data_IF_605615992246
#
_entry.id   IF_605615992246
#
_cell.length_a   1.000
_cell.length_b   1.000
_cell.length_c   1.000
_cell.angle_alpha   90.00
_cell.angle_beta   90.00
_cell.angle_gamma   90.00
#
_symmetry.space_group_name_H-M   'P 1'
#
loop_
_entity.id
_entity.type
_entity.pdbx_description
1 polymer ?
#
# COMPACT_ATOMS: atom_id res chain seq x y z
N UNK A 1 -65.40 74.98 -17.12
CA UNK A 1 -64.12 73.78 -16.31
C UNK A 1 -63.97 73.52 -17.65
N UNK A 2 -63.01 72.77 -17.82
CA UNK A 2 -62.25 71.91 -18.81
C UNK A 2 -61.64 72.59 -20.12
N UNK A 3 -60.16 73.25 -19.83
CA UNK A 3 -59.44 74.00 -20.51
C UNK A 3 -58.40 72.17 -20.97
N UNK A 4 -57.85 72.64 -21.68
CA UNK A 4 -57.05 72.22 -22.52
C UNK A 4 -55.76 70.93 -22.33
N UNK A 5 -56.14 69.77 -22.40
CA UNK A 5 -54.71 68.81 -22.35
C UNK A 5 -55.10 67.79 -23.28
N UNK A 6 -55.60 68.61 -24.71
CA UNK A 6 -55.56 67.53 -26.03
C UNK A 6 -54.07 68.01 -26.85
N UNK A 7 -53.36 68.62 -26.53
CA UNK A 7 -52.16 68.88 -26.79
C UNK A 7 -50.49 68.29 -26.46
N UNK A 8 -50.22 67.35 -25.61
CA UNK A 8 -49.18 66.43 -25.52
C UNK A 8 -48.61 65.15 -25.66
N UNK A 9 -49.74 64.94 -27.58
CA UNK A 9 -49.09 63.93 -28.20
C UNK A 9 -48.35 63.68 -29.25
N UNK A 10 -46.89 64.24 -28.19
CA UNK A 10 -45.42 64.67 -28.92
C UNK A 10 -44.59 64.20 -28.41
N UNK A 11 -43.54 63.06 -29.08
CA UNK A 11 -42.62 62.52 -28.22
C UNK A 11 -42.65 61.79 -27.30
N UNK A 12 -42.14 60.23 -27.70
CA UNK A 12 -41.45 59.79 -27.40
C UNK A 12 -41.73 58.18 -27.79
N UNK A 13 -40.56 57.99 -28.57
CA UNK A 13 -40.28 56.61 -29.52
C UNK A 13 -40.16 55.42 -28.31
N UNK A 14 -40.57 54.14 -28.50
CA UNK A 14 -40.04 53.42 -28.08
C UNK A 14 -38.86 52.63 -28.28
N UNK A 15 -37.83 52.38 -27.22
CA UNK A 15 -36.67 52.50 -27.44
C UNK A 15 -36.65 50.40 -27.36
N UNK A 16 -35.79 50.48 -28.86
CA UNK A 16 -35.10 48.95 -29.10
C UNK A 16 -34.69 48.26 -27.93
N UNK A 17 -35.22 47.21 -27.11
CA UNK A 17 -34.70 46.31 -26.43
C UNK A 17 -33.67 45.11 -27.01
N UNK A 18 -32.56 46.11 -26.63
CA UNK A 18 -31.17 44.70 -27.30
C UNK A 18 -31.00 44.12 -25.57
N UNK A 19 -30.96 42.73 -25.99
CA UNK A 19 -30.33 42.11 -24.89
C UNK A 19 -30.92 41.73 -23.24
N UNK A 20 -31.81 40.94 -23.26
CA UNK A 20 -32.31 40.05 -22.42
C UNK A 20 -31.47 39.24 -21.99
N UNK A 21 -30.51 39.40 -21.07
CA UNK A 21 -29.97 38.40 -19.72
C UNK A 21 -30.82 37.51 -19.00
N UNK A 22 -30.77 36.44 -19.11
CA UNK A 22 -31.91 36.01 -17.68
C UNK A 22 -31.72 36.63 -16.50
N UNK A 23 -32.57 37.00 -15.25
CA UNK A 23 -32.28 37.50 -13.79
C UNK A 23 -31.35 35.98 -13.71
N UNK A 24 -30.34 36.45 -12.97
CA UNK A 24 -29.28 35.66 -12.19
C UNK A 24 -30.47 35.10 -10.55
N UNK A 25 -30.90 34.26 -10.52
CA UNK A 25 -31.15 33.76 -9.77
C UNK A 25 -30.43 33.39 -8.37
N UNK A 26 -31.13 34.29 -7.17
CA UNK A 26 -30.43 34.46 -6.38
C UNK A 26 -30.10 33.31 -5.13
N UNK A 27 -29.07 32.60 -5.15
CA UNK A 27 -28.85 31.43 -4.19
C UNK A 27 -28.86 31.95 -2.48
N UNK A 28 -29.98 30.87 -1.99
CA UNK A 28 -29.83 31.34 -0.83
C UNK A 28 -28.69 30.99 -0.07
N UNK A 29 -28.33 30.95 1.52
CA UNK A 29 -27.10 30.66 2.08
C UNK A 29 -27.21 29.37 2.59
N UNK A 30 -26.89 28.28 1.27
CA UNK A 30 -26.95 26.80 1.55
C UNK A 30 -25.71 26.48 0.69
N UNK A 31 -24.49 25.71 1.35
CA UNK A 31 -23.50 25.28 0.35
C UNK A 31 -24.07 24.44 -0.89
N UNK A 32 -23.16 24.82 -1.62
CA UNK A 32 -23.52 23.99 -3.06
C UNK A 32 -23.91 22.36 -2.60
N UNK A 33 -24.77 22.47 -3.58
CA UNK A 33 -25.39 20.98 -3.89
C UNK A 33 -24.37 19.90 -4.23
N UNK A 34 -23.18 19.92 -5.00
CA UNK A 34 -22.73 19.51 -5.76
C UNK A 34 -21.15 18.63 -5.03
N UNK A 35 -20.97 17.54 -4.57
CA UNK A 35 -20.03 16.94 -4.24
C UNK A 35 -19.16 15.76 -4.75
N UNK A 36 -17.60 15.62 -5.18
CA UNK A 36 -17.12 14.50 -5.08
C UNK A 36 -17.00 13.56 -4.44
N UNK A 37 -16.94 11.95 -4.89
CA UNK A 37 -17.36 10.82 -4.24
C UNK A 37 -16.05 9.89 -4.57
N UNK A 38 -15.59 9.01 -4.06
CA UNK A 38 -14.70 7.93 -4.01
C UNK A 38 -15.53 7.26 -3.76
N UNK A 39 -16.40 5.90 -4.67
CA UNK A 39 -17.37 4.99 -5.12
C UNK A 39 -15.97 3.28 -4.85
N UNK A 40 -15.39 3.54 -5.17
CA UNK A 40 -14.43 2.35 -4.46
C UNK A 40 -13.31 2.40 -3.94
N UNK A 41 -12.99 1.40 -2.89
CA UNK A 41 -11.97 1.58 -1.84
C UNK A 41 -10.72 1.42 -2.68
N UNK A 42 -9.60 2.06 -1.73
CA UNK A 42 -8.18 1.70 -2.36
C UNK A 42 -7.86 0.44 -1.51
N UNK A 43 -6.81 -0.35 -2.23
CA UNK A 43 -5.83 -1.40 -2.15
C UNK A 43 -5.05 -1.40 -0.91
N UNK A 44 -5.05 -1.75 0.01
CA UNK A 44 -4.14 -1.59 1.06
C UNK A 44 -3.41 -3.01 1.29
N UNK A 45 -2.42 -2.77 1.83
CA UNK A 45 -1.58 -1.58 1.99
C UNK A 45 -0.94 -1.46 1.17
N UNK A 46 -0.67 -0.21 0.74
CA UNK A 46 0.32 0.92 -0.26
C UNK A 46 1.75 0.85 -0.02
N UNK A 47 2.39 0.65 -1.30
CA UNK A 47 3.97 0.87 -1.28
C UNK A 47 4.72 1.97 -2.16
N UNK A 48 5.58 2.58 -1.56
CA UNK A 48 6.53 3.62 -2.73
C UNK A 48 7.02 3.38 -4.17
N UNK A 49 6.47 3.73 -4.87
CA UNK A 49 6.64 3.06 -6.56
C UNK A 49 5.84 2.14 -6.96
N UNK A 50 5.07 1.89 -5.98
CA UNK A 50 3.54 0.66 -6.36
C UNK A 50 2.50 1.29 -7.07
N UNK A 51 1.73 0.92 -7.78
CA UNK A 51 0.58 1.45 -8.07
C UNK A 51 -0.68 1.20 -7.14
N UNK A 52 -1.02 2.99 -7.41
CA UNK A 52 -2.24 2.91 -6.31
C UNK A 52 -3.84 2.34 -7.15
N UNK A 53 -4.16 1.29 -6.50
CA UNK A 53 -5.48 0.52 -7.36
C UNK A 53 -6.54 0.36 -6.46
N UNK A 54 -7.80 -0.23 -7.00
CA UNK A 54 -8.61 -0.28 -6.08
C UNK A 54 -8.90 -1.69 -5.76
N UNK A 55 -9.60 -2.07 -4.07
CA UNK A 55 -9.92 -3.78 -3.99
C UNK A 55 -9.77 -4.26 -5.09
N UNK A 56 -8.96 -6.08 -4.68
CA UNK A 56 -9.42 -6.75 -5.56
C UNK A 56 -8.84 -6.43 -7.04
N UNK A 57 -7.93 -5.43 -7.52
CA UNK A 57 -7.16 -4.63 -8.73
C UNK A 57 -8.58 -4.28 -9.49
N UNK A 58 -9.19 -3.52 -8.97
CA UNK A 58 -10.32 -2.78 -9.34
C UNK A 58 -9.98 -1.78 -9.93
N UNK A 59 -10.95 -0.84 -10.72
CA UNK A 59 -10.79 0.60 -10.91
C UNK A 59 -11.33 1.41 -9.98
N UNK A 60 -10.12 2.25 -9.50
CA UNK A 60 -10.59 3.66 -8.63
C UNK A 60 -12.02 4.56 -9.05
N UNK A 61 -13.16 4.33 -9.00
CA UNK A 61 -14.49 5.26 -9.65
C UNK A 61 -14.75 6.20 -8.78
N UNK A 62 -14.99 7.92 -9.31
CA UNK A 62 -15.00 8.88 -9.06
C UNK A 62 -16.38 9.13 -9.43
N UNK A 63 -17.56 9.90 -8.67
CA UNK A 63 -18.69 10.01 -8.86
C UNK A 63 -18.87 11.74 -8.13
N UNK A 64 -19.71 12.60 -9.40
CA UNK A 64 -20.10 13.85 -8.59
C UNK A 64 -21.61 13.53 -8.27
N UNK A 65 -21.57 13.84 -6.85
CA UNK A 65 -23.34 13.47 -6.75
C UNK A 65 -23.90 15.00 -6.23
N UNK A 66 -25.03 15.07 -6.29
CA UNK A 66 -26.24 15.59 -5.26
C UNK A 66 -26.34 15.78 -4.32
N UNK A 67 -25.77 16.25 -3.63
CA UNK A 67 -26.16 16.41 -2.19
C UNK A 67 -27.72 16.17 -1.25
N UNK A 68 -28.72 17.27 -2.10
CA UNK A 68 -29.81 16.96 -1.88
C UNK A 68 -30.53 15.77 -2.29
N UNK A 69 -29.93 14.78 -3.08
CA UNK A 69 -30.86 14.02 -4.31
C UNK A 69 -30.31 12.83 -4.03
N UNK A 70 -28.96 12.89 -3.57
CA UNK A 70 -27.61 11.71 -3.45
C UNK A 70 -27.73 10.97 -4.83
N UNK A 71 -27.98 11.50 -5.94
CA UNK A 71 -28.21 11.38 -7.22
C UNK A 71 -26.86 11.40 -7.77
N UNK A 72 -26.39 10.54 -8.85
CA UNK A 72 -25.07 11.26 -9.75
C UNK A 72 -25.56 12.29 -10.80
N UNK A 73 -24.96 13.25 -10.68
CA UNK A 73 -25.16 14.21 -11.98
C UNK A 73 -24.60 13.88 -13.35
N UNK A 74 -25.59 13.87 -13.81
CA UNK A 74 -24.82 13.36 -15.02
C UNK A 74 -25.17 13.69 -16.60
N UNK A 75 -25.73 15.18 -16.45
CA UNK A 75 -25.83 16.15 -17.42
C UNK A 75 -25.26 17.78 -16.56
N UNK A 76 -24.91 18.71 -18.01
CA UNK A 76 -24.48 20.08 -17.63
C UNK A 76 -22.68 19.78 -17.56
N UNK A 77 -22.33 21.16 -17.36
CA UNK A 77 -21.41 21.61 -18.09
C UNK A 77 -20.08 20.58 -16.32
N UNK A 78 -20.99 20.72 -14.82
CA UNK A 78 -20.03 20.19 -13.97
C UNK A 78 -20.50 18.38 -14.38
N UNK A 79 -20.85 17.80 -14.52
CA UNK A 79 -20.47 16.33 -15.10
C UNK A 79 -19.74 16.09 -15.87
N UNK A 80 -18.85 16.91 -16.72
CA UNK A 80 -17.32 16.94 -17.68
C UNK A 80 -16.59 17.41 -17.09
N UNK A 81 -16.50 17.98 -16.28
CA UNK A 81 -14.90 18.82 -15.36
C UNK A 81 -14.17 17.81 -15.23
N UNK A 82 -13.00 18.58 -14.85
CA UNK A 82 -11.76 18.15 -15.03
C UNK A 82 -11.33 18.30 -13.62
N UNK A 83 -10.81 16.91 -12.75
CA UNK A 83 -10.38 16.77 -11.38
C UNK A 83 -8.98 16.92 -11.53
N UNK A 84 -8.29 18.26 -10.12
CA UNK A 84 -6.90 17.48 -9.64
C UNK A 84 -6.94 16.31 -8.94
N UNK A 85 -5.99 15.41 -8.69
CA UNK A 85 -5.77 14.12 -7.50
C UNK A 85 -4.52 14.99 -6.77
N UNK A 86 -4.84 14.92 -5.50
CA UNK A 86 -3.64 15.59 -4.54
C UNK A 86 -3.66 14.86 -2.76
N UNK A 87 -2.37 15.19 -2.54
CA UNK A 87 -2.56 14.14 -1.31
C UNK A 87 -2.66 15.09 0.08
N UNK A 88 -3.54 14.91 1.01
CA UNK A 88 -3.75 15.01 2.01
C UNK A 88 -3.23 14.47 3.66
N UNK A 89 -3.06 15.43 4.39
CA UNK A 89 -2.70 14.49 5.85
C UNK A 89 -3.68 13.92 6.54
N UNK A 90 -2.72 13.13 7.10
CA UNK A 90 -3.55 11.41 7.04
C UNK A 90 -4.86 11.90 8.45
N UNK A 91 -4.67 12.80 9.06
CA UNK A 91 -5.22 13.62 10.49
C UNK A 91 -6.07 14.59 10.09
N UNK A 92 -6.32 14.96 8.84
CA UNK A 92 -7.79 15.51 8.14
C UNK A 92 -8.76 14.57 8.60
N UNK A 93 -9.43 15.01 9.58
CA UNK A 93 -10.41 14.25 10.17
C UNK A 93 -11.49 15.68 10.88
N UNK A 94 -12.38 15.35 10.25
CA UNK A 94 -13.77 16.07 10.60
C UNK A 94 -14.69 14.92 11.30
N UNK A 95 -14.13 14.63 12.58
CA UNK A 95 -14.99 13.66 13.45
C UNK A 95 -16.55 13.32 13.19
N UNK A 96 -17.19 14.47 12.82
CA UNK A 96 -18.57 15.10 12.57
C UNK A 96 -19.45 15.11 11.49
N UNK A 97 -18.91 14.60 10.60
CA UNK A 97 -19.53 15.11 8.83
C UNK A 97 -19.33 16.39 8.50
N UNK A 98 -18.54 17.19 9.79
CA UNK A 98 -18.69 19.05 9.18
C UNK A 98 -18.56 19.31 7.78
N UNK A 99 -18.70 19.95 7.53
CA UNK A 99 -18.83 20.49 6.26
C UNK A 99 -17.24 21.33 6.06
N UNK A 100 -16.18 21.29 5.33
CA UNK A 100 -15.17 21.51 5.16
C UNK A 100 -14.93 22.77 4.62
N UNK A 101 -14.32 24.08 4.74
CA UNK A 101 -14.69 24.68 3.43
C UNK A 101 -13.06 24.91 1.98
N UNK A 102 -12.74 25.54 1.54
CA UNK A 102 -12.29 25.09 0.34
C UNK A 102 -10.74 25.81 0.76
N UNK A 103 -11.12 26.60 1.73
CA UNK A 103 -9.40 26.82 1.87
C UNK A 103 -9.14 25.96 3.09
N UNK A 104 -9.85 25.42 4.46
CA UNK A 104 -9.44 24.40 5.29
C UNK A 104 -9.06 23.07 4.60
N UNK A 105 -9.65 22.52 3.23
CA UNK A 105 -9.06 21.55 2.28
C UNK A 105 -7.78 21.78 1.68
N UNK A 106 -7.28 23.09 1.17
CA UNK A 106 -6.01 23.37 1.26
C UNK A 106 -5.23 23.56 2.00
N UNK A 107 -5.61 24.13 3.33
CA UNK A 107 -4.36 24.17 4.61
C UNK A 107 -4.18 22.37 4.79
N UNK A 108 -4.53 21.39 4.63
CA UNK A 108 -4.25 19.97 4.47
C UNK A 108 -3.49 19.29 3.47
N UNK A 109 -2.93 20.25 2.58
CA UNK A 109 -2.15 19.33 1.11
C UNK A 109 -0.95 19.42 1.32
N UNK A 110 -0.78 18.40 1.11
CA UNK A 110 0.76 17.17 1.60
C UNK A 110 2.07 17.86 0.70
N UNK A 111 2.85 18.47 0.66
CA UNK A 111 3.32 18.92 -0.55
C UNK A 111 5.12 17.62 -0.43
N UNK A 112 6.19 17.67 -1.40
CA UNK A 112 6.85 16.81 -1.54
C UNK A 112 8.06 17.75 -0.52
N UNK A 113 9.09 16.51 0.22
CA UNK A 113 10.33 17.18 1.17
C UNK A 113 10.89 18.14 0.37
N UNK A 114 11.65 18.85 0.57
CA UNK A 114 12.67 20.07 0.11
C UNK A 114 13.44 19.05 -0.69
N UNK A 115 13.43 18.81 -1.53
CA UNK A 115 14.50 18.60 -2.57
C UNK A 115 14.66 17.08 -3.38
N UNK A 116 13.16 16.88 -2.99
CA UNK A 116 12.92 15.31 -3.42
C UNK A 116 11.76 15.72 -4.86
N UNK A 117 11.43 14.76 -5.18
CA UNK A 117 10.38 14.47 -6.53
C UNK A 117 9.13 14.31 -5.90
N UNK A 118 7.58 15.23 -6.76
CA UNK A 118 7.00 14.74 -6.52
C UNK A 118 6.65 13.67 -5.63
N UNK A 119 5.30 14.36 -4.44
CA UNK A 119 4.77 13.09 -3.89
C UNK A 119 4.31 11.99 -4.50
N UNK A 120 3.53 12.35 -5.30
CA UNK A 120 2.59 11.44 -6.11
C UNK A 120 3.10 11.70 -7.93
N UNK A 121 3.50 10.99 -8.63
CA UNK A 121 3.69 10.63 -9.68
C UNK A 121 2.73 9.94 -10.78
N UNK A 122 2.39 10.28 -11.95
CA UNK A 122 1.13 9.46 -12.79
C UNK A 122 0.70 10.43 -13.19
N UNK A 123 -0.93 9.78 -13.18
CA UNK A 123 -2.04 10.50 -14.26
C UNK A 123 -2.76 11.22 -13.22
N UNK A 124 -2.14 12.45 -12.70
CA UNK A 124 -2.63 13.66 -11.80
C UNK A 124 -4.02 14.12 -12.00
N UNK A 125 -4.27 13.95 -13.22
CA UNK A 125 -5.78 14.66 -13.58
C UNK A 125 -6.77 13.63 -14.21
N UNK A 126 -8.08 13.68 -13.47
CA UNK A 126 -9.36 12.83 -13.81
C UNK A 126 -10.45 13.48 -14.81
N UNK A 127 -10.72 13.44 -15.69
CA UNK A 127 -11.78 13.91 -16.43
C UNK A 127 -12.84 13.26 -16.26
N UNK A 128 -14.20 13.62 -15.63
CA UNK A 128 -15.47 13.25 -15.62
C UNK A 128 -15.89 13.52 -16.96
N UNK A 129 -17.79 12.08 -17.51
CA UNK A 129 -17.54 11.85 -17.92
C UNK A 129 -19.35 11.70 -17.45
N UNK A 130 -20.81 12.22 -17.77
CA UNK A 130 -21.49 11.97 -17.26
C UNK A 130 -21.73 11.54 -15.83
N UNK A 131 -20.84 12.68 -14.77
CA UNK A 131 -20.63 12.55 -13.40
C UNK A 131 -19.62 11.28 -13.04
N UNK A 132 -19.27 10.39 -14.04
CA UNK A 132 -18.43 9.60 -13.89
C UNK A 132 -16.92 9.96 -14.15
N UNK A 133 -16.03 9.62 -13.44
CA UNK A 133 -14.50 10.00 -13.40
C UNK A 133 -13.64 7.95 -13.10
N UNK A 134 -12.66 7.94 -13.58
CA UNK A 134 -11.45 7.11 -13.20
C UNK A 134 -10.48 7.53 -13.20
N UNK A 135 -10.11 6.98 -11.71
CA UNK A 135 -8.29 7.68 -11.40
C UNK A 135 -7.35 6.93 -12.52
N UNK A 136 -6.39 7.46 -12.80
CA UNK A 136 -5.68 6.87 -13.82
C UNK A 136 -4.08 5.91 -12.93
N UNK A 137 -2.94 6.11 -13.60
CA UNK A 137 -2.13 4.94 -12.92
C UNK A 137 -1.27 6.07 -11.96
N UNK A 138 -0.95 5.76 -10.53
CA UNK A 138 -0.76 6.68 -9.63
C UNK A 138 0.35 6.04 -9.15
N UNK A 139 1.42 6.71 -8.53
CA UNK A 139 2.20 6.19 -7.55
C UNK A 139 2.62 7.27 -6.58
N UNK A 140 2.90 6.96 -5.87
CA UNK A 140 4.16 7.25 -4.17
C UNK A 140 5.31 7.32 -4.22
N UNK A 141 6.10 8.70 -4.59
CA UNK A 141 7.03 8.28 -4.58
C UNK A 141 8.37 8.42 -2.81
N UNK A 142 7.38 8.95 -1.97
CA UNK A 142 7.95 9.42 -0.21
C UNK A 142 6.76 8.36 0.56
N UNK A 143 7.24 7.46 1.73
CA UNK A 143 6.51 6.94 2.30
C UNK A 143 5.97 8.07 3.09
N UNK A 144 5.02 7.32 4.43
CA UNK A 144 4.13 8.10 5.24
C UNK A 144 4.95 8.36 6.69
N UNK A 145 5.92 7.63 6.47
CA UNK A 145 6.56 7.96 7.92
C UNK A 145 7.19 9.41 8.63
N UNK A 146 6.95 10.39 7.41
CA UNK A 146 8.27 11.45 7.77
C UNK A 146 7.06 12.34 8.60
N UNK A 147 5.52 12.26 8.01
CA UNK A 147 4.62 13.41 8.52
C UNK A 147 4.05 13.09 9.87
N UNK A 148 3.77 13.75 10.54
CA UNK A 148 3.32 13.84 11.54
C UNK A 148 2.16 12.67 12.06
N UNK A 149 1.08 12.59 11.23
CA UNK A 149 0.06 11.06 11.05
C UNK A 149 0.40 9.81 10.94
N UNK A 150 1.59 9.94 9.99
CA UNK A 150 2.29 8.77 9.58
C UNK A 150 0.72 8.19 8.15
N UNK A 151 0.19 8.90 8.13
CA UNK A 151 -0.74 8.63 7.02
C UNK A 151 -0.60 9.70 6.19
N UNK A 152 -1.35 9.64 4.93
CA UNK A 152 -2.05 10.04 4.07
C UNK A 152 -3.39 9.84 3.45
N UNK A 153 -3.91 10.89 2.72
CA UNK A 153 -5.43 10.70 1.93
C UNK A 153 -5.06 10.92 0.79
N UNK A 154 -5.97 10.67 0.09
CA UNK A 154 -6.16 11.18 -1.55
C UNK A 154 -6.99 11.99 -1.46
N UNK A 155 -7.19 13.38 -2.19
CA UNK A 155 -8.33 14.23 -2.07
C UNK A 155 -8.11 14.13 -3.89
N UNK A 156 -9.29 14.64 -4.31
CA UNK A 156 -9.82 15.67 -5.30
C UNK A 156 -10.13 16.82 -5.22
N UNK A 157 -9.94 17.46 -5.91
CA UNK A 157 -10.42 19.00 -6.30
C UNK A 157 -10.88 19.35 -7.59
N UNK A 158 -11.67 20.36 -7.87
CA UNK A 158 -11.59 20.85 -9.30
C UNK A 158 -10.90 21.68 -9.64
N UNK A 159 -10.23 21.50 -11.11
CA UNK A 159 -9.07 21.58 -12.03
C UNK A 159 -9.37 23.27 -12.26
N UNK A 160 -8.09 23.88 -11.68
CA UNK A 160 -8.63 25.42 -11.99
C UNK A 160 -9.23 25.71 -13.88
N UNK A 161 -9.85 26.47 -13.88
CA UNK A 161 -10.37 26.94 -15.01
C UNK A 161 -11.58 26.16 -15.66
N UNK A 162 -12.14 25.18 -14.25
CA UNK A 162 -13.05 24.29 -14.40
C UNK A 162 -14.65 24.96 -13.80
N UNK A 163 -15.80 25.37 -13.83
CA UNK A 163 -16.73 25.47 -13.29
C UNK A 163 -16.40 26.69 -12.55
N UNK A 164 -16.11 27.57 -13.00
CA UNK A 164 -15.89 29.01 -11.74
C UNK A 164 -17.13 29.61 -11.43
N UNK A 165 -17.17 29.59 -10.12
CA UNK A 165 -17.99 29.92 -9.36
C UNK A 165 -19.42 29.26 -8.96
N UNK A 166 -19.17 27.58 -9.15
CA UNK A 166 -19.54 26.86 -8.82
C UNK A 166 -19.14 25.74 -7.55
N UNK A 167 -19.69 25.50 -6.44
CA UNK A 167 -18.87 25.34 -5.41
C UNK A 167 -19.46 23.87 -5.27
N UNK A 168 -17.94 23.35 -5.94
CA UNK A 168 -18.33 21.73 -5.65
C UNK A 168 -17.39 21.14 -4.35
N UNK A 169 -17.83 20.39 -3.84
CA UNK A 169 -17.18 20.18 -2.39
C UNK A 169 -16.27 18.75 -3.17
N UNK A 170 -15.24 18.78 -2.69
CA UNK A 170 -13.77 18.34 -2.42
C UNK A 170 -14.31 16.49 -2.11
N UNK A 171 -13.87 15.22 -2.66
CA UNK A 171 -13.83 13.96 -1.95
C UNK A 171 -12.18 13.80 -1.40
N UNK A 172 -12.30 13.23 -0.44
CA UNK A 172 -10.93 12.45 0.35
C UNK A 172 -11.58 10.56 0.55
N UNK A 173 -10.27 10.42 0.29
CA UNK A 173 -10.06 8.98 1.01
C UNK A 173 -9.75 8.64 2.42
N UNK A 174 -10.38 7.47 2.87
CA UNK A 174 -9.78 6.65 4.71
C UNK A 174 -8.58 7.02 4.64
N UNK A 175 -7.78 7.50 5.50
CA UNK A 175 -6.17 7.75 5.68
C UNK A 175 -5.71 6.34 5.65
N UNK A 176 -4.44 6.24 5.16
CA UNK A 176 -3.88 4.77 4.62
C UNK A 176 -2.36 5.03 5.03
N UNK A 177 -1.55 4.60 5.29
CA UNK A 177 0.32 4.34 5.28
C UNK A 177 0.43 4.17 4.25
N UNK A 178 1.63 4.74 3.48
CA UNK A 178 2.09 4.31 2.30
C UNK A 178 3.83 3.79 3.21
N UNK A 179 4.40 2.68 2.69
CA UNK A 179 5.39 1.92 3.21
C UNK A 179 6.48 2.01 2.09
N UNK A 180 7.68 2.47 2.99
CA UNK A 180 8.87 2.04 2.20
C UNK A 180 8.45 0.70 1.06
N UNK A 181 8.98 0.54 -0.30
CA UNK A 181 8.94 -0.44 -1.17
C UNK A 181 10.21 -1.20 -0.77
N UNK A 182 11.10 -0.40 -0.33
CA UNK A 182 12.37 -1.42 0.15
C UNK A 182 12.10 -2.46 1.59
N UNK A 183 10.71 -2.16 2.33
CA UNK A 183 10.93 -2.73 3.53
C UNK A 183 10.04 -4.16 3.00
N UNK A 184 9.38 -4.13 2.08
CA UNK A 184 8.96 -5.58 1.30
C UNK A 184 9.90 -6.71 0.71
N UNK A 185 10.60 -5.51 -0.13
CA UNK A 185 11.57 -6.50 -0.38
C UNK A 185 12.37 -6.90 0.16
N UNK A 186 12.48 -6.30 1.51
CA UNK A 186 13.59 -6.93 2.83
C UNK A 186 12.93 -7.81 3.46
N UNK A 187 11.63 -8.30 3.36
CA UNK A 187 10.66 -8.75 4.63
C UNK A 187 11.29 -9.85 5.09
N UNK A 188 11.05 -10.33 6.58
CA UNK A 188 11.58 -11.67 6.89
C UNK A 188 10.40 -12.44 6.57
N UNK A 189 10.81 -13.64 6.62
CA UNK A 189 9.67 -14.38 5.95
C UNK A 189 9.22 -15.22 7.18
N UNK A 190 8.21 -15.85 7.16
CA UNK A 190 7.87 -16.43 8.99
C UNK A 190 6.69 -17.33 8.22
N UNK A 191 6.46 -18.53 8.76
CA UNK A 191 8.03 -19.38 8.69
C UNK A 191 8.88 -19.28 7.47
N UNK A 192 10.47 -19.06 7.52
CA UNK A 192 10.61 -19.16 6.44
C UNK A 192 11.10 -20.57 5.67
N UNK A 193 11.11 -20.49 4.50
CA UNK A 193 11.19 -21.57 3.53
C UNK A 193 12.95 -22.17 3.26
N UNK A 194 12.83 -23.40 3.10
CA UNK A 194 14.05 -23.93 3.26
C UNK A 194 15.15 -23.30 1.57
N UNK A 195 14.42 -23.46 0.83
CA UNK A 195 15.07 -22.13 -0.63
C UNK A 195 14.68 -20.57 -0.75
N UNK A 196 14.39 -20.01 0.61
CA UNK A 196 14.82 -18.78 0.91
C UNK A 196 16.04 -18.48 0.75
N UNK A 197 16.60 -17.53 0.41
CA UNK A 197 17.84 -16.29 0.66
C UNK A 197 18.53 -16.78 2.15
N UNK A 198 19.48 -16.76 2.51
CA UNK A 198 20.02 -16.60 3.91
C UNK A 198 19.67 -15.22 4.93
N UNK A 199 19.30 -14.27 3.80
CA UNK A 199 19.13 -12.74 4.39
C UNK A 199 17.38 -12.77 4.84
N UNK A 200 16.66 -13.85 4.12
CA UNK A 200 15.30 -13.96 4.96
C UNK A 200 15.54 -13.95 6.36
N UNK A 201 16.12 -14.49 6.84
CA UNK A 201 16.44 -15.14 8.58
C UNK A 201 16.59 -13.47 8.94
N UNK A 202 16.16 -13.73 10.33
CA UNK A 202 16.25 -12.59 11.63
C UNK A 202 17.47 -12.28 11.19
N UNK A 203 18.07 -10.84 12.00
CA UNK A 203 19.47 -10.68 12.35
C UNK A 203 20.31 -10.47 11.39
N UNK A 204 20.25 -11.40 9.93
CA UNK A 204 21.10 -11.05 8.40
C UNK A 204 20.54 -10.43 8.14
N UNK A 205 21.16 -9.06 7.61
CA UNK A 205 20.10 -8.25 6.74
C UNK A 205 21.24 -8.73 5.11
N UNK A 206 20.57 -7.67 3.79
CA UNK A 206 20.72 -8.26 2.68
C UNK A 206 21.88 -7.19 2.43
N UNK A 207 23.06 -8.38 1.87
CA UNK A 207 24.30 -7.45 1.82
C UNK A 207 24.96 -6.44 2.90
N UNK A 208 24.30 -7.10 3.86
CA UNK A 208 25.10 -6.94 5.25
C UNK A 208 26.44 -7.77 5.88
N UNK A 209 27.22 -7.37 6.54
CA UNK A 209 28.23 -8.26 6.84
C UNK A 209 28.01 -9.55 7.27
N UNK A 210 26.74 -10.40 7.64
CA UNK A 210 26.80 -11.31 8.39
C UNK A 210 26.64 -12.31 7.04
N UNK A 211 25.96 -11.63 5.66
CA UNK A 211 25.47 -12.34 4.52
C UNK A 211 26.30 -12.62 3.91
N UNK A 212 27.32 -11.43 3.32
CA UNK A 212 28.31 -11.55 3.08
C UNK A 212 29.37 -12.64 3.47
N UNK A 213 29.50 -12.49 4.75
CA UNK A 213 30.59 -13.96 5.39
C UNK A 213 30.06 -14.87 5.11
N UNK A 214 28.37 -15.66 4.94
CA UNK A 214 28.06 -16.85 4.85
C UNK A 214 27.91 -16.65 4.02
N UNK A 215 28.08 -15.90 2.63
CA UNK A 215 27.61 -16.09 1.47
C UNK A 215 29.19 -16.76 0.59
N UNK A 216 30.37 -16.13 1.35
CA UNK A 216 31.90 -16.65 1.14
C UNK A 216 32.22 -17.72 1.45
N UNK A 217 31.12 -18.40 2.60
CA UNK A 217 31.90 -19.62 2.82
C UNK A 217 30.88 -20.78 2.24
N UNK A 218 29.67 -20.53 1.11
CA UNK A 218 29.02 -21.10 0.39
C UNK A 218 27.68 -20.76 1.19
N UNK A 219 27.08 -20.64 1.93
CA UNK A 219 25.54 -20.57 2.80
C UNK A 219 24.82 -19.59 2.12
N UNK A 220 23.94 -19.86 1.03
CA UNK A 220 23.61 -18.61 0.57
C UNK A 220 21.65 -19.12 0.86
N UNK A 221 21.43 -20.12 1.31
CA UNK A 221 19.97 -20.61 1.70
C UNK A 221 19.76 -20.95 3.00
N UNK A 222 18.75 -20.70 3.44
CA UNK A 222 18.52 -21.53 4.82
C UNK A 222 18.51 -22.77 4.51
N UNK A 223 18.00 -23.37 3.88
CA UNK A 223 18.61 -25.35 3.99
C UNK A 223 20.12 -25.01 4.34
N UNK A 224 20.91 -24.65 3.59
CA UNK A 224 22.41 -24.83 4.20
C UNK A 224 23.02 -23.83 5.21
N UNK A 225 21.80 -22.94 5.68
CA UNK A 225 22.21 -22.34 7.14
C UNK A 225 21.91 -23.87 8.02
N UNK A 226 20.73 -24.03 7.86
CA UNK A 226 20.17 -24.97 8.91
C UNK A 226 21.08 -26.48 8.98
N UNK A 227 21.59 -26.83 7.96
CA UNK A 227 22.37 -27.57 7.10
C UNK A 227 23.72 -27.76 8.20
N UNK A 228 24.49 -26.32 8.42
CA UNK A 228 25.36 -26.14 9.15
C UNK A 228 25.24 -26.24 10.59
N UNK A 229 23.88 -25.75 10.92
CA UNK A 229 23.50 -25.60 12.39
C UNK A 229 23.77 -26.97 13.01
N UNK A 230 23.26 -28.30 12.20
CA UNK A 230 23.35 -29.32 12.43
C UNK A 230 24.19 -30.28 12.62
N UNK A 231 25.32 -29.63 11.78
CA UNK A 231 26.44 -30.48 11.63
C UNK A 231 27.68 -30.09 11.98
N UNK A 232 27.51 -28.65 12.64
CA UNK A 232 28.33 -27.93 13.34
C UNK A 232 28.39 -26.12 13.66
N UNK A 233 27.45 -26.27 14.43
CA UNK A 233 27.07 -24.99 15.42
C UNK A 233 27.72 -24.48 15.89
N UNK A 234 29.25 -24.57 15.58
CA UNK A 234 30.45 -23.58 16.69
C UNK A 234 31.16 -22.91 15.24
N UNK A 235 31.29 -23.69 14.12
CA UNK A 235 31.81 -23.36 12.96
C UNK A 235 30.94 -22.31 12.28
N UNK A 236 29.57 -22.43 12.23
CA UNK A 236 28.85 -21.35 12.35
C UNK A 236 28.83 -20.01 12.76
N UNK A 237 28.89 -20.30 14.48
CA UNK A 237 29.35 -19.33 15.11
C UNK A 237 30.32 -18.45 15.02
N UNK A 238 31.69 -19.34 14.32
CA UNK A 238 32.58 -18.52 14.01
C UNK A 238 32.42 -17.58 13.19
N UNK A 239 32.19 -18.12 11.83
CA UNK A 239 32.02 -17.16 10.73
C UNK A 239 31.15 -16.30 10.56
N UNK A 240 29.92 -16.42 11.26
CA UNK A 240 29.26 -15.12 11.69
C UNK A 240 30.17 -14.08 12.84
N UNK A 241 31.48 -14.64 13.68
CA UNK A 241 32.43 -13.99 14.50
C UNK A 241 31.51 -13.18 15.30
N UNK A 242 32.46 -12.10 15.96
CA UNK A 242 32.12 -11.58 17.24
C UNK A 242 30.92 -10.26 17.27
N UNK A 243 30.22 -9.47 15.98
CA UNK A 243 29.59 -9.06 15.83
C UNK A 243 27.92 -10.12 16.34
N UNK A 244 27.61 -10.95 16.00
CA UNK A 244 27.08 -11.89 16.63
C UNK A 244 26.84 -11.85 18.23
N UNK A 245 26.40 -11.36 19.13
CA UNK A 245 25.45 -11.54 20.26
C UNK A 245 25.09 -12.54 20.48
N UNK A 246 24.98 -13.13 21.91
CA UNK A 246 24.24 -14.68 22.16
C UNK A 246 22.91 -14.13 21.75
N UNK A 247 22.23 -13.08 22.22
CA UNK A 247 20.62 -12.78 21.62
C UNK A 247 20.37 -12.63 20.33
N UNK A 248 21.53 -12.35 19.61
CA UNK A 248 21.05 -12.13 18.08
C UNK A 248 20.87 -14.07 17.37
N UNK A 249 21.86 -14.46 18.02
CA UNK A 249 22.28 -15.76 17.65
C UNK A 249 21.21 -16.58 18.22
N UNK A 250 20.48 -16.69 19.25
CA UNK A 250 19.07 -17.28 19.92
C UNK A 250 18.32 -16.94 19.20
N UNK A 251 17.91 -15.85 18.57
CA UNK A 251 16.87 -15.27 17.81
C UNK A 251 16.74 -15.72 16.50
N UNK A 252 17.96 -15.87 16.14
CA UNK A 252 18.61 -16.46 14.43
C UNK A 252 18.03 -17.52 14.38
N UNK A 253 18.59 -18.68 15.44
CA UNK A 253 18.52 -19.81 15.64
C UNK A 253 16.93 -20.47 15.33
N UNK A 254 16.14 -19.46 16.28
CA UNK A 254 14.53 -19.89 16.32
C UNK A 254 14.10 -19.47 15.78
N UNK A 255 14.29 -18.57 14.87
CA UNK A 255 13.49 -17.85 13.75
C UNK A 255 13.76 -19.20 12.24
N UNK A 256 15.17 -19.46 12.07
CA UNK A 256 15.28 -20.64 11.17
C UNK A 256 14.83 -22.02 11.65
N UNK A 257 14.52 -21.97 13.18
CA UNK A 257 14.12 -23.51 13.23
C UNK A 257 12.59 -23.32 13.39
N UNK A 258 11.53 -22.23 13.07
CA UNK A 258 10.44 -22.26 12.66
C UNK A 258 10.11 -23.05 11.41
N UNK A 259 11.03 -23.05 9.96
CA UNK A 259 11.40 -23.35 8.75
C UNK A 259 10.45 -25.11 8.78
N UNK A 260 9.57 -24.85 8.00
CA UNK A 260 8.90 -26.46 7.79
C UNK A 260 9.61 -27.27 7.17
N UNK A 261 9.93 -28.17 7.18
CA UNK A 261 10.82 -29.35 6.30
C UNK A 261 10.00 -30.03 5.57
N UNK A 262 10.40 -30.37 4.37
CA UNK A 262 9.55 -30.60 2.90
C UNK A 262 9.35 -32.36 3.12
N UNK A 263 9.69 -32.90 4.71
CA UNK A 263 9.27 -34.31 4.58
C UNK A 263 10.35 -35.04 3.65
N UNK A 264 11.48 -34.84 2.90
CA UNK A 264 12.25 -35.71 2.38
C UNK A 264 12.84 -36.48 3.41
N UNK A 265 13.33 -37.23 2.89
CA UNK A 265 14.45 -38.07 4.00
C UNK A 265 15.40 -39.10 3.12
N UNK A 266 16.92 -39.02 3.44
CA UNK A 266 18.06 -39.48 2.79
C UNK A 266 17.86 -40.68 3.78
N UNK A 267 17.99 -41.81 3.20
CA UNK A 267 18.35 -43.07 3.37
C UNK A 267 19.80 -43.52 2.94
N UNK A 268 20.82 -44.05 3.98
CA UNK A 268 22.14 -44.38 3.58
C UNK A 268 21.96 -45.97 4.63
N UNK A 269 21.84 -47.01 3.74
CA UNK A 269 22.15 -48.22 3.58
C UNK A 269 23.76 -48.88 4.08
N UNK A 270 23.67 -49.46 4.90
CA UNK A 270 24.89 -49.90 5.72
C UNK A 270 25.94 -50.80 4.53
N UNK A 271 25.21 -51.82 3.68
CA UNK A 271 25.26 -52.84 3.06
C UNK A 271 24.33 -52.78 1.91
N UNK A 272 24.57 -53.82 0.71
CA UNK A 272 24.14 -54.08 -0.80
C UNK A 272 22.59 -54.63 -0.31
N UNK A 273 22.45 -55.24 1.21
CA UNK A 273 21.80 -56.13 1.49
C UNK A 273 20.39 -55.55 1.81
N UNK A 274 20.96 -53.93 2.03
CA UNK A 274 19.73 -53.16 2.64
C UNK A 274 19.12 -53.06 4.01
N UNK A 275 19.43 -53.96 4.59
CA UNK A 275 18.72 -54.87 5.59
C UNK A 275 19.14 -53.88 7.15
N UNK A 276 20.13 -52.79 6.88
CA UNK A 276 20.34 -51.76 8.00
C UNK A 276 20.40 -50.58 7.34
N UNK A 277 20.36 -49.26 7.55
CA UNK A 277 20.47 -48.09 7.04
C UNK A 277 19.64 -46.61 8.13
N UNK A 278 20.40 -45.95 8.14
CA UNK A 278 20.46 -44.96 8.23
C UNK A 278 19.26 -43.44 7.87
N UNK A 279 18.60 -42.91 8.73
CA UNK A 279 17.71 -42.14 7.80
C UNK A 279 17.66 -40.35 8.34
N UNK A 280 18.16 -39.45 7.22
CA UNK A 280 18.32 -38.20 8.00
C UNK A 280 17.07 -37.46 7.00
N UNK A 281 17.01 -36.10 7.77
CA UNK A 281 15.42 -35.52 7.40
C UNK A 281 16.60 -34.44 6.28
N UNK A 282 16.16 -33.18 5.89
CA UNK A 282 16.24 -32.45 4.71
C UNK A 282 17.58 -31.67 4.98
N UNK A 283 17.81 -31.73 6.43
CA UNK A 283 18.89 -30.54 6.99
C UNK A 283 20.25 -31.41 7.49
N UNK A 284 19.57 -32.60 7.40
CA UNK A 284 20.97 -34.04 7.86
C UNK A 284 21.03 -34.01 8.99
N UNK A 285 19.68 -33.84 9.82
CA UNK A 285 19.24 -34.36 11.39
C UNK A 285 18.87 -35.77 11.14
N UNK A 286 19.43 -36.48 12.61
CA UNK A 286 19.51 -38.24 12.11
C UNK A 286 17.44 -37.97 12.60
N UNK A 287 16.79 -38.79 11.76
CA UNK A 287 15.47 -39.31 11.80
C UNK A 287 15.59 -40.83 12.72
N UNK A 288 16.24 -41.56 12.14
CA UNK A 288 15.64 -42.51 12.82
C UNK A 288 17.27 -43.98 12.29
N UNK A 289 16.57 -45.02 12.75
CA UNK A 289 17.16 -46.15 12.46
C UNK A 289 16.30 -46.95 11.26
N UNK A 290 17.08 -47.80 10.26
CA UNK A 290 16.17 -48.72 9.42
C UNK A 290 16.93 -50.33 10.19
N UNK A 291 16.44 -50.78 10.47
CA UNK A 291 17.03 -52.38 11.02
C UNK A 291 16.30 -53.67 10.63
N UNK A 292 16.10 -54.56 9.97
CA UNK A 292 15.18 -55.19 9.38
C UNK A 292 14.40 -54.67 8.22
N UNK A 293 13.16 -54.86 8.97
CA UNK A 293 11.87 -53.78 7.66
C UNK A 293 11.22 -53.19 8.62
N UNK A 294 12.01 -52.75 10.27
CA UNK A 294 11.10 -51.90 11.16
C UNK A 294 12.11 -50.79 11.37
N UNK A 295 11.22 -49.66 11.41
CA UNK A 295 11.78 -48.19 11.97
C UNK A 295 11.64 -47.60 13.31
N UNK A 296 13.22 -47.46 13.64
CA UNK A 296 12.96 -46.80 15.08
C UNK A 296 13.49 -45.48 15.27
N UNK A 297 12.61 -44.30 15.59
CA UNK A 297 12.75 -42.85 15.65
C UNK A 297 14.15 -43.16 16.34
N UNK A 298 14.45 -41.72 15.93
CA UNK A 298 16.39 -41.28 16.70
C UNK A 298 16.00 -40.93 18.45
N UNK A 299 14.78 -40.83 18.89
CA UNK A 299 14.73 -40.37 20.40
C UNK A 299 14.15 -41.74 21.20
N UNK A 300 13.86 -42.95 20.43
CA UNK A 300 14.16 -43.85 21.00
C UNK A 300 15.35 -44.96 20.53
N UNK A 301 16.47 -44.37 19.83
CA UNK A 301 17.58 -44.89 19.65
C UNK A 301 18.57 -45.12 21.55
N UNK A 302 19.25 -46.26 21.37
CA UNK A 302 20.10 -46.03 23.06
C UNK A 302 21.53 -44.98 22.72
N UNK A 303 22.35 -44.79 23.66
CA UNK A 303 23.57 -43.63 22.97
C UNK A 303 24.51 -44.43 22.64
N UNK A 304 24.21 -46.17 22.63
CA UNK A 304 25.22 -47.23 22.57
C UNK A 304 24.75 -47.11 20.70
N UNK A 305 23.81 -46.93 20.19
CA UNK A 305 23.39 -46.80 18.65
C UNK A 305 23.92 -45.61 17.98
N UNK A 306 24.41 -44.41 19.01
CA UNK A 306 23.91 -43.25 18.21
C UNK A 306 25.35 -42.74 17.92
N UNK A 307 26.51 -43.92 18.36
CA UNK A 307 27.83 -43.87 18.65
C UNK A 307 28.73 -44.71 17.19
N UNK A 308 27.42 -45.33 16.60
CA UNK A 308 27.94 -46.25 15.37
C UNK A 308 28.96 -45.68 14.46
#
# INVERSE_FOLDING_TARGET
VSEEVERALAKLAPPRLNGRSSPKCLEGPGGGSLQLRFRSRLSLPLYTGGKVEGEQGAAIHIVLVDSNTAHVVTTGPEASMKLDVVVLEGDFCNEDDEDWTQEEFDSHLVKERPGKRPLLTGDLQVTLKEGVGTLGDLTFTDNSSWIRSRKFRLGLKVASGYCEGVRVREAKTEAFTVKDHRGELYKKHYPPALNDEVWRLEKIGKDGSFHKRLSAEGIFTVEDFLRLVVRDQQKLRNILGSGMSNKMWEALLDHAKTCVLSGKLYVYYTDDSRNSGVVFNNIYELNGLISGEQYFPADSLSDSQKVG
#
